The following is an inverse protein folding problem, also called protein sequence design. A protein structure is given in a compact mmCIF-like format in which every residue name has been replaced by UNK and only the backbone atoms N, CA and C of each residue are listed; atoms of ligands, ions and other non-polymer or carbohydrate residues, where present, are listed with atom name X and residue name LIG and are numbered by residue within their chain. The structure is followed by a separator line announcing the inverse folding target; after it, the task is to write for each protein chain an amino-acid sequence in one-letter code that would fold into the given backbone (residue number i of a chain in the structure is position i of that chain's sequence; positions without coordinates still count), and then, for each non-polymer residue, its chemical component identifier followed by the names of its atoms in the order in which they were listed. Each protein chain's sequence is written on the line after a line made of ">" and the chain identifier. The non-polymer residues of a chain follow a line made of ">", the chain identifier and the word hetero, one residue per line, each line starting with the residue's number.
data_IF_653605863367
#
_entry.id   IF_653605863367
#
_cell.length_a   1.000
_cell.length_b   1.000
_cell.length_c   1.000
_cell.angle_alpha   90.00
_cell.angle_beta   90.00
_cell.angle_gamma   90.00
#
_symmetry.space_group_name_H-M   'P 1'
#
loop_
_entity.id
_entity.type
_entity.pdbx_description
1 polymer ?
#
# COMPACT_ATOMS: atom_id res chain seq x y z
N UNK A 1 -44.90 38.92 31.76
CA UNK A 1 -46.60 38.15 31.54
C UNK A 1 -45.96 36.78 31.24
N UNK A 2 -46.52 35.46 31.90
CA UNK A 2 -46.76 34.04 32.48
C UNK A 2 -47.16 33.78 30.64
N UNK A 3 -46.81 32.55 30.40
CA UNK A 3 -47.19 31.46 30.14
C UNK A 3 -46.45 30.64 29.97
N UNK A 4 -46.55 29.46 31.12
CA UNK A 4 -45.66 27.81 31.23
C UNK A 4 -46.86 26.80 29.93
N UNK A 5 -46.37 26.20 29.47
CA UNK A 5 -46.88 25.03 28.80
C UNK A 5 -46.23 23.65 29.41
N UNK A 6 -46.90 22.80 30.55
CA UNK A 6 -45.92 21.95 31.22
C UNK A 6 -46.71 20.64 30.68
N UNK A 7 -45.68 19.10 29.99
CA UNK A 7 -46.54 18.18 29.92
C UNK A 7 -45.54 17.15 30.87
N UNK A 8 -45.76 16.28 31.90
CA UNK A 8 -45.37 15.22 32.54
C UNK A 8 -46.08 14.00 31.85
N UNK A 9 -45.20 12.99 31.63
CA UNK A 9 -46.10 11.59 31.71
C UNK A 9 -44.86 10.48 32.77
N UNK A 10 -45.49 10.39 33.97
CA UNK A 10 -44.36 9.70 34.60
C UNK A 10 -45.16 7.78 34.20
N UNK A 11 -44.71 6.96 34.56
CA UNK A 11 -43.22 6.24 35.29
C UNK A 11 -43.42 4.89 34.53
N UNK A 12 -42.49 3.99 34.89
CA UNK A 12 -42.16 2.59 35.81
C UNK A 12 -40.40 2.22 35.30
N UNK A 13 -39.94 2.34 36.70
CA UNK A 13 -38.99 1.42 36.80
C UNK A 13 -37.24 0.88 36.19
N UNK A 14 -36.12 1.48 36.70
CA UNK A 14 -35.08 0.69 36.82
C UNK A 14 -33.82 1.80 36.65
N UNK A 15 -33.69 2.00 38.10
CA UNK A 15 -32.25 2.02 38.35
C UNK A 15 -31.45 3.48 37.11
N UNK A 16 -31.40 4.52 37.45
CA UNK A 16 -30.39 5.35 37.22
C UNK A 16 -29.21 5.67 38.08
N UNK A 17 -27.93 4.90 37.59
CA UNK A 17 -26.99 5.30 37.95
C UNK A 17 -26.10 6.07 37.21
N UNK A 18 -26.28 7.70 37.88
CA UNK A 18 -25.12 8.47 37.45
C UNK A 18 -23.56 7.97 37.59
N UNK A 19 -22.56 7.50 36.80
CA UNK A 19 -21.37 7.67 36.96
C UNK A 19 -20.65 8.90 36.33
N UNK A 20 -20.43 9.82 36.94
CA UNK A 20 -19.48 10.59 36.54
C UNK A 20 -17.99 10.21 36.80
N UNK A 21 -17.35 10.11 35.29
CA UNK A 21 -16.08 9.40 35.15
C UNK A 21 -15.11 11.05 35.15
N UNK A 22 -14.47 10.95 36.26
CA UNK A 22 -13.18 12.16 36.04
C UNK A 22 -12.34 10.57 35.62
N UNK A 23 -11.89 11.50 34.54
CA UNK A 23 -10.57 10.52 33.76
C UNK A 23 -9.36 11.43 34.42
N UNK A 24 -9.14 11.44 36.05
CA UNK A 24 -7.49 11.24 36.35
C UNK A 24 -6.69 9.73 36.59
N UNK A 25 -6.21 9.56 35.28
CA UNK A 25 -4.81 9.07 35.89
C UNK A 25 -4.26 9.36 34.01
N UNK A 26 -2.92 10.22 34.36
CA UNK A 26 -1.92 9.94 32.81
C UNK A 26 -1.66 8.34 33.08
N UNK A 27 -1.97 7.31 32.00
CA UNK A 27 -1.58 6.27 32.00
C UNK A 27 0.13 6.04 31.28
N UNK A 28 0.81 5.88 32.35
CA UNK A 28 2.19 6.11 31.88
C UNK A 28 2.65 5.01 31.36
N UNK A 29 3.17 5.06 29.88
CA UNK A 29 3.74 3.92 29.47
C UNK A 29 5.01 4.01 29.89
N UNK A 30 5.18 2.55 30.24
CA UNK A 30 6.40 2.23 30.82
C UNK A 30 6.90 1.32 29.22
N UNK A 31 7.71 1.53 29.33
CA UNK A 31 8.39 1.35 27.95
C UNK A 31 9.03 0.04 28.27
N UNK A 32 8.16 -1.15 27.86
CA UNK A 32 8.44 -2.76 28.37
C UNK A 32 9.76 -2.39 26.70
N UNK A 33 11.17 -2.54 26.61
CA UNK A 33 12.09 -3.14 25.98
C UNK A 33 11.82 -4.27 25.32
N UNK A 34 10.47 -4.57 24.79
CA UNK A 34 10.46 -6.27 24.29
C UNK A 34 11.31 -6.15 22.82
N UNK A 35 12.35 -6.64 23.21
CA UNK A 35 13.59 -6.91 21.94
C UNK A 35 12.40 -7.84 20.83
N UNK A 36 12.40 -7.20 19.68
CA UNK A 36 11.61 -7.54 18.97
C UNK A 36 12.90 -9.37 18.23
N UNK A 37 12.12 -10.64 18.09
CA UNK A 37 13.10 -11.74 18.16
C UNK A 37 14.17 -10.84 16.66
N UNK A 38 15.19 -10.84 16.72
CA UNK A 38 16.21 -10.58 15.68
C UNK A 38 16.16 -11.98 15.17
N UNK A 39 15.47 -11.80 13.39
CA UNK A 39 15.48 -12.17 12.63
C UNK A 39 16.95 -12.53 11.87
N UNK A 40 17.80 -13.58 12.35
CA UNK A 40 19.01 -14.00 11.88
C UNK A 40 18.63 -14.67 10.36
N UNK A 41 18.70 -13.99 9.62
CA UNK A 41 18.74 -14.44 8.24
C UNK A 41 19.33 -13.28 7.50
N UNK A 42 20.37 -13.86 6.94
CA UNK A 42 20.96 -13.04 5.63
C UNK A 42 20.02 -12.73 4.76
N UNK A 43 19.35 -11.79 4.09
CA UNK A 43 18.58 -11.80 3.09
C UNK A 43 19.88 -11.05 2.02
N UNK A 44 20.06 -12.04 1.15
CA UNK A 44 20.50 -12.24 0.17
C UNK A 44 19.83 -10.86 -1.03
N UNK A 45 21.07 -9.82 -0.56
CA UNK A 45 21.23 -8.89 -1.76
C UNK A 45 20.73 -9.02 -2.85
N UNK A 46 21.20 -10.14 -2.98
CA UNK A 46 21.25 -10.19 -4.86
C UNK A 46 20.35 -10.55 -5.75
N UNK A 47 18.99 -10.59 -5.06
CA UNK A 47 17.84 -10.02 -5.72
C UNK A 47 16.63 -8.88 -5.01
N UNK A 48 17.62 -7.61 -4.52
CA UNK A 48 16.67 -6.85 -3.58
C UNK A 48 15.37 -7.28 -2.58
N UNK A 49 14.78 -6.27 -2.06
CA UNK A 49 14.01 -6.53 -0.91
C UNK A 49 12.74 -7.04 -1.23
N UNK A 50 12.33 -8.23 -0.62
CA UNK A 50 10.90 -8.93 -0.77
C UNK A 50 10.18 -9.60 0.61
N UNK A 51 9.63 -8.57 0.99
CA UNK A 51 8.07 -9.36 1.83
C UNK A 51 7.15 -8.95 0.87
N UNK A 52 6.38 -9.99 0.31
CA UNK A 52 5.55 -10.94 -0.48
C UNK A 52 4.51 -11.06 0.65
N UNK A 53 3.63 -10.11 1.82
CA UNK A 53 3.00 -10.80 2.42
C UNK A 53 1.87 -9.02 2.76
N UNK A 54 0.44 -9.41 2.39
CA UNK A 54 -0.64 -8.42 2.53
C UNK A 54 -1.59 -9.79 3.25
N UNK A 55 -2.84 -8.91 4.34
CA UNK A 55 -3.29 -8.95 5.28
C UNK A 55 -4.60 -8.28 4.74
N UNK A 56 -5.82 -9.03 5.13
CA UNK A 56 -7.23 -8.75 5.20
C UNK A 56 -7.30 -8.08 6.56
N UNK A 57 -8.32 -6.81 6.58
CA UNK A 57 -8.46 -5.95 7.44
C UNK A 57 -8.54 -6.58 9.33
N UNK A 58 -8.98 -7.55 8.85
CA UNK A 58 -9.97 -8.61 9.80
C UNK A 58 -9.02 -9.54 9.98
N UNK A 59 -7.61 -9.53 9.96
CA UNK A 59 -6.34 -10.40 10.26
C UNK A 59 -6.87 -11.86 9.80
N UNK A 60 -7.77 -12.19 9.16
CA UNK A 60 -8.04 -13.88 9.11
C UNK A 60 -7.71 -14.32 7.58
N UNK A 61 -6.93 -13.54 6.54
CA UNK A 61 -7.04 -14.05 5.36
C UNK A 61 -5.03 -13.63 4.86
N UNK A 62 -4.46 -13.86 4.48
CA UNK A 62 -3.31 -13.52 4.32
C UNK A 62 -2.71 -14.08 2.53
N UNK A 63 -2.15 -13.04 1.72
CA UNK A 63 -1.78 -13.63 0.68
C UNK A 63 -0.48 -13.35 0.22
N UNK A 64 0.69 -14.10 0.00
CA UNK A 64 2.00 -14.08 -0.25
C UNK A 64 2.46 -14.73 -1.55
N UNK A 65 3.59 -14.29 -2.12
CA UNK A 65 4.50 -15.00 -3.56
C UNK A 65 5.37 -15.98 -3.06
N UNK A 66 5.55 -17.09 -3.52
CA UNK A 66 6.38 -17.92 -3.13
C UNK A 66 7.33 -17.45 -4.73
N UNK A 67 8.43 -18.06 -5.03
CA UNK A 67 9.36 -18.55 -6.33
C UNK A 67 9.33 -20.06 -6.37
N UNK A 68 9.51 -20.90 -7.40
CA UNK A 68 9.56 -21.65 -7.99
C UNK A 68 10.70 -21.77 -9.44
N UNK A 69 11.46 -23.01 -9.74
CA UNK A 69 12.36 -22.93 -10.66
C UNK A 69 11.06 -23.98 -11.38
N UNK A 70 10.66 -23.13 -12.46
CA UNK A 70 10.34 -24.42 -13.61
C UNK A 70 10.74 -24.04 -15.11
N UNK A 71 10.41 -25.37 -15.94
CA UNK A 71 10.86 -25.57 -17.17
C UNK A 71 9.70 -24.75 -18.30
N UNK A 72 10.27 -23.42 -19.09
CA UNK A 72 9.48 -23.20 -20.20
C UNK A 72 8.95 -23.54 -20.79
N UNK A 73 7.41 -22.74 -21.32
CA UNK A 73 6.87 -23.93 -22.39
C UNK A 73 7.70 -24.57 -23.38
N UNK A 74 8.38 -23.57 -23.68
CA UNK A 74 8.88 -23.80 -25.17
C UNK A 74 10.48 -24.52 -25.01
N UNK A 75 11.15 -25.19 -25.74
CA UNK A 75 12.63 -25.52 -25.72
C UNK A 75 12.79 -26.42 -24.88
N UNK A 76 13.33 -27.66 -25.54
CA UNK A 76 13.70 -29.15 -24.28
C UNK A 76 14.63 -28.93 -23.64
N UNK A 77 15.75 -28.07 -24.46
CA UNK A 77 16.85 -27.92 -23.99
C UNK A 77 16.85 -26.72 -22.80
N UNK A 78 15.94 -25.88 -22.83
CA UNK A 78 15.86 -24.42 -21.84
C UNK A 78 16.13 -24.52 -20.62
N UNK A 79 17.16 -23.94 -19.93
CA UNK A 79 17.37 -23.73 -18.51
C UNK A 79 15.67 -23.91 -17.75
N UNK A 80 15.83 -24.13 -16.76
CA UNK A 80 14.50 -23.28 -15.64
C UNK A 80 14.85 -22.30 -15.57
N UNK A 81 13.44 -21.41 -14.93
CA UNK A 81 13.64 -20.04 -15.10
C UNK A 81 13.16 -20.02 -13.59
N UNK A 82 12.99 -18.50 -12.93
CA UNK A 82 12.50 -18.28 -11.56
C UNK A 82 10.72 -18.08 -12.27
N UNK A 83 9.87 -19.00 -11.41
CA UNK A 83 8.25 -18.42 -11.63
C UNK A 83 8.02 -18.21 -10.23
N UNK A 84 7.25 -16.82 -10.08
CA UNK A 84 7.01 -16.04 -9.10
C UNK A 84 4.79 -16.78 -8.75
N UNK A 85 4.61 -16.97 -8.48
CA UNK A 85 2.91 -17.54 -8.15
C UNK A 85 2.41 -16.87 -6.16
N UNK A 86 1.35 -16.70 -6.53
CA UNK A 86 0.92 -15.97 -5.42
C UNK A 86 -0.06 -17.00 -4.70
N UNK A 87 0.14 -16.95 -2.91
CA UNK A 87 -0.90 -18.11 -2.41
C UNK A 87 -1.57 -17.35 -1.62
N UNK A 88 -3.00 -18.10 -0.65
CA UNK A 88 -3.52 -17.15 0.14
C UNK A 88 -3.40 -18.52 1.65
N UNK A 89 -3.54 -18.16 2.55
CA UNK A 89 -3.81 -18.48 3.77
C UNK A 89 -4.39 -17.97 4.39
N UNK A 90 -5.31 -18.72 5.41
CA UNK A 90 -6.22 -18.58 6.67
C UNK A 90 -5.55 -18.60 7.89
N UNK A 91 -5.92 -18.22 8.54
CA UNK A 91 -6.07 -17.84 10.06
C UNK A 91 -6.94 -18.89 11.22
N UNK A 92 -6.85 -19.94 11.49
CA UNK A 92 -7.66 -20.94 12.21
C UNK A 92 -7.49 -20.79 13.36
N UNK A 93 -8.09 -20.61 14.57
CA UNK A 93 -7.84 -20.54 16.13
C UNK A 93 -6.36 -20.33 16.12
N UNK A 94 -5.93 -19.55 15.61
CA UNK A 94 -4.81 -18.28 15.89
C UNK A 94 -3.95 -18.87 15.08
N UNK A 95 -3.71 -19.84 14.68
CA UNK A 95 -2.56 -20.88 13.50
C UNK A 95 -3.40 -20.70 11.91
N UNK A 96 -2.09 -20.52 11.02
CA UNK A 96 -2.07 -19.97 9.94
C UNK A 96 -1.72 -21.27 9.09
N UNK A 97 -2.50 -22.14 8.36
CA UNK A 97 -3.59 -22.69 7.39
C UNK A 97 -3.95 -22.71 6.17
N UNK A 98 -4.32 -23.76 5.48
CA UNK A 98 -5.45 -23.80 4.42
C UNK A 98 -4.70 -23.15 3.16
N UNK A 99 -2.94 -23.43 2.73
CA UNK A 99 -2.45 -22.59 1.85
C UNK A 99 -2.82 -23.21 0.94
N UNK A 100 -3.29 -22.37 -0.23
CA UNK A 100 -4.09 -22.34 -1.58
C UNK A 100 -3.02 -21.52 -2.56
N UNK A 101 -2.80 -22.21 -3.59
CA UNK A 101 -2.43 -21.39 -4.78
C UNK A 101 -3.63 -20.87 -5.53
N UNK A 102 -3.40 -19.40 -6.01
CA UNK A 102 -4.21 -18.84 -6.27
C UNK A 102 -3.77 -18.59 -8.15
N UNK A 103 -4.47 -18.37 -8.49
CA UNK A 103 -4.52 -18.40 -10.36
C UNK A 103 -5.46 -16.81 -10.91
N UNK A 104 -4.20 -16.16 -10.46
CA UNK A 104 -4.13 -15.11 -11.10
C UNK A 104 -3.47 -15.03 -12.06
N UNK A 105 -2.39 -15.41 -12.80
CA UNK A 105 -1.88 -15.55 -14.13
C UNK A 105 -1.74 -16.88 -14.69
N UNK A 106 -1.51 -16.85 -16.12
CA UNK A 106 -1.06 -18.22 -16.65
C UNK A 106 -0.06 -18.74 -16.09
N UNK A 107 0.09 -20.44 -16.21
CA UNK A 107 1.09 -21.52 -15.23
C UNK A 107 2.66 -20.53 -15.06
N UNK A 108 3.65 -20.08 -16.63
CA UNK A 108 4.26 -19.29 -17.44
C UNK A 108 4.64 -18.13 -16.70
N UNK A 109 3.83 -17.82 -16.49
CA UNK A 109 3.97 -16.44 -16.13
C UNK A 109 3.86 -15.98 -14.63
N UNK A 110 4.95 -15.22 -14.21
CA UNK A 110 4.92 -14.92 -12.76
C UNK A 110 3.95 -13.71 -12.47
N UNK A 111 3.54 -13.88 -10.85
CA UNK A 111 3.09 -13.00 -10.14
C UNK A 111 3.46 -12.58 -8.50
N UNK A 112 4.35 -11.37 -8.44
CA UNK A 112 4.55 -11.10 -7.32
C UNK A 112 3.64 -9.95 -6.18
N UNK A 113 4.38 -9.71 -5.47
CA UNK A 113 3.97 -8.34 -4.55
C UNK A 113 2.60 -8.48 -4.25
N UNK A 114 1.78 -9.29 -4.00
CA UNK A 114 0.13 -9.36 -3.71
C UNK A 114 -0.13 -7.81 -2.65
N UNK A 115 -0.99 -6.95 -3.00
CA UNK A 115 -1.23 -6.02 -2.05
C UNK A 115 -2.65 -6.54 -1.92
N UNK A 116 -3.72 -6.32 -0.91
CA UNK A 116 -4.80 -6.62 -0.62
C UNK A 116 -6.02 -5.14 -0.29
N UNK A 117 -7.18 -4.83 -0.96
CA UNK A 117 -7.78 -3.78 -0.69
C UNK A 117 -8.42 -3.49 0.64
N UNK A 118 -8.55 -2.82 1.49
CA UNK A 118 -8.96 -2.22 2.67
C UNK A 118 -10.37 -3.41 2.83
N UNK A 119 -11.71 -3.51 1.55
CA UNK A 119 -12.60 -4.03 1.50
C UNK A 119 -12.56 -5.33 1.72
N UNK A 120 -11.47 -6.28 1.10
CA UNK A 120 -10.99 -7.46 0.79
C UNK A 120 -11.79 -7.58 -0.57
N UNK A 121 -12.18 -6.94 -1.17
CA UNK A 121 -12.33 -7.33 -2.71
C UNK A 121 -11.40 -7.36 -3.85
N UNK A 122 -10.62 -6.81 -3.95
CA UNK A 122 -9.47 -6.76 -4.84
C UNK A 122 -8.15 -6.92 -4.09
N UNK A 123 -7.91 -7.20 -5.69
CA UNK A 123 -6.22 -8.46 -4.92
C UNK A 123 -5.15 -7.45 -6.27
N UNK A 124 -4.07 -6.66 -6.26
CA UNK A 124 -3.07 -5.89 -7.11
C UNK A 124 -1.86 -6.88 -6.38
N UNK A 125 -1.10 -7.11 -7.92
CA UNK A 125 -0.04 -7.61 -8.00
C UNK A 125 0.64 -7.07 -9.09
N UNK A 126 2.13 -7.48 -9.21
CA UNK A 126 2.95 -7.29 -10.37
C UNK A 126 2.96 -8.47 -10.88
N UNK A 127 2.93 -8.67 -12.79
CA UNK A 127 3.18 -9.86 -13.47
C UNK A 127 4.14 -9.37 -14.66
N UNK A 128 4.29 -10.73 -15.45
CA UNK A 128 5.32 -10.63 -16.76
C UNK A 128 4.14 -11.21 -17.41
N UNK A 129 2.67 -11.33 -17.45
CA UNK A 129 1.75 -11.86 -18.34
C UNK A 129 1.96 -11.41 -19.73
N UNK A 130 1.88 -12.45 -20.34
CA UNK A 130 1.91 -11.94 -22.38
C UNK A 130 0.83 -11.16 -22.34
N UNK A 131 1.45 -9.72 -22.91
CA UNK A 131 0.63 -8.69 -23.46
C UNK A 131 0.94 -7.21 -22.40
N UNK A 132 1.36 -7.65 -21.39
CA UNK A 132 1.94 -6.64 -20.69
C UNK A 132 2.62 -5.28 -20.85
N UNK A 133 2.92 -4.46 -20.82
CA UNK A 133 3.73 -2.79 -21.65
C UNK A 133 4.71 -3.05 -21.39
N UNK A 134 5.48 -3.75 -20.34
CA UNK A 134 6.94 -3.75 -19.89
C UNK A 134 7.41 -5.43 -19.25
N UNK A 135 8.31 -5.26 -18.33
CA UNK A 135 8.65 -6.26 -18.21
C UNK A 135 7.88 -7.11 -16.94
N UNK A 136 7.56 -6.12 -16.37
CA UNK A 136 6.58 -6.55 -14.97
C UNK A 136 5.36 -5.32 -15.12
N UNK A 137 4.00 -5.48 -15.21
CA UNK A 137 3.32 -4.32 -15.01
C UNK A 137 2.21 -5.06 -13.58
N UNK A 138 1.59 -4.17 -12.91
CA UNK A 138 0.18 -3.91 -12.14
C UNK A 138 -0.89 -4.47 -12.75
N UNK A 139 -1.27 -5.38 -11.81
CA UNK A 139 -2.39 -6.46 -12.22
C UNK A 139 -3.47 -6.02 -11.09
N UNK A 140 -5.25 -5.99 -11.37
CA UNK A 140 -5.57 -6.05 -10.00
C UNK A 140 -6.76 -7.51 -10.44
N UNK A 141 -7.32 -8.02 -9.47
CA UNK A 141 -8.32 -9.10 -9.92
C UNK A 141 -9.28 -8.99 -9.12
N UNK A 142 -10.72 -8.69 -9.17
CA UNK A 142 -11.49 -8.99 -8.09
C UNK A 142 -11.71 -10.28 -7.80
N UNK A 143 -11.69 -10.21 -5.92
CA UNK A 143 -12.31 -11.58 -4.90
C UNK A 143 -13.58 -11.83 -4.91
N UNK A 144 -13.58 -12.83 -5.21
CA UNK A 144 -15.69 -12.95 -4.78
C UNK A 144 -15.36 -14.10 -3.19
N UNK A 145 -16.92 -13.82 -3.08
CA UNK A 145 -17.25 -14.71 -2.06
C UNK A 145 -16.68 -15.88 -1.38
N UNK A 146 -16.32 -16.70 -2.30
CA UNK A 146 -15.74 -17.77 -1.88
C UNK A 146 -14.34 -17.74 -1.92
N UNK A 147 -13.36 -16.85 -2.02
CA UNK A 147 -11.88 -16.44 -2.38
C UNK A 147 -11.55 -16.93 -3.38
N UNK A 148 -12.61 -17.36 -4.96
CA UNK A 148 -12.22 -17.42 -5.77
C UNK A 148 -11.82 -15.55 -6.66
N UNK A 149 -11.05 -15.80 -7.30
CA UNK A 149 -10.42 -14.65 -8.60
C UNK A 149 -11.18 -14.52 -9.58
N UNK A 150 -11.56 -13.54 -10.15
CA UNK A 150 -12.13 -12.86 -11.31
C UNK A 150 -10.74 -13.02 -12.39
N UNK A 151 -11.05 -13.11 -13.63
CA UNK A 151 -10.07 -12.74 -14.31
C UNK A 151 -9.42 -11.12 -14.25
N UNK A 152 -7.58 -11.64 -14.13
CA UNK A 152 -6.90 -10.28 -13.81
C UNK A 152 -6.83 -9.37 -14.58
N UNK A 153 -6.67 -8.23 -14.50
CA UNK A 153 -6.96 -6.77 -15.30
C UNK A 153 -5.82 -5.92 -15.47
N UNK A 154 -4.76 -5.76 -16.26
CA UNK A 154 -3.46 -4.46 -16.23
C UNK A 154 -4.11 -3.09 -16.12
N UNK A 155 -3.70 -2.68 -15.17
CA UNK A 155 -4.12 -1.38 -14.94
C UNK A 155 -3.45 0.31 -15.77
N UNK A 156 -3.12 -0.56 -17.24
CA UNK A 156 -2.92 0.46 -18.53
C UNK A 156 -1.81 1.34 -18.02
N UNK A 157 -1.40 2.45 -18.76
CA UNK A 157 -0.16 2.99 -19.26
C UNK A 157 -0.15 4.18 -18.34
N UNK A 158 -1.52 4.35 -17.57
CA UNK A 158 -1.30 5.21 -16.14
C UNK A 158 -0.42 4.82 -15.79
N UNK A 159 -0.52 3.31 -15.28
CA UNK A 159 0.55 3.08 -13.82
C UNK A 159 1.80 2.41 -15.07
N UNK A 160 1.30 1.28 -15.41
CA UNK A 160 2.40 0.52 -16.19
C UNK A 160 3.21 1.44 -17.36
N UNK A 161 4.65 0.98 -17.20
CA UNK A 161 5.43 1.53 -18.55
C UNK A 161 5.93 0.39 -19.19
N UNK A 162 7.21 0.61 -19.96
CA UNK A 162 8.32 -0.52 -20.56
C UNK A 162 9.09 -1.55 -20.11
N UNK A 163 8.89 -0.93 -18.42
CA UNK A 163 10.19 -1.67 -17.64
C UNK A 163 9.20 -2.37 -16.62
N UNK A 164 10.04 -2.17 -15.54
CA UNK A 164 9.22 -2.75 -13.93
C UNK A 164 8.60 -1.65 -13.09
N UNK A 165 7.24 -2.80 -13.04
CA UNK A 165 6.48 -1.72 -12.07
C UNK A 165 5.80 -2.97 -10.99
N UNK A 166 5.92 -2.83 -9.27
CA UNK A 166 6.09 -3.52 -8.54
C UNK A 166 6.28 -2.84 -7.51
N UNK A 167 5.74 -3.68 -6.31
CA UNK A 167 5.30 -4.00 -4.83
C UNK A 167 3.91 -2.82 -4.66
N UNK A 168 3.11 -2.96 -5.11
CA UNK A 168 1.45 -1.98 -5.24
C UNK A 168 1.47 -2.09 -3.87
N UNK A 169 0.59 -1.16 -3.17
CA UNK A 169 0.18 -1.03 -2.26
C UNK A 169 -0.83 0.15 -2.58
N UNK A 170 -2.25 -0.16 -1.81
CA UNK A 170 -3.52 0.35 -1.71
C UNK A 170 -3.66 1.32 -0.67
N UNK A 171 -3.96 2.46 -0.25
CA UNK A 171 -4.08 3.09 0.46
C UNK A 171 -5.29 3.61 1.09
N UNK A 172 -6.52 3.41 1.50
CA UNK A 172 -7.68 3.78 1.95
C UNK A 172 -9.09 3.44 0.26
N UNK A 173 -8.42 2.64 -0.17
CA UNK A 173 -9.02 2.16 -1.76
C UNK A 173 -8.74 3.79 -2.62
N UNK A 174 -8.21 4.41 -2.69
CA UNK A 174 -8.34 5.47 -3.39
C UNK A 174 -6.83 5.94 -3.57
N UNK A 175 -5.91 5.54 -2.96
CA UNK A 175 -4.75 6.04 -3.83
C UNK A 175 -3.50 4.41 -3.81
N UNK A 176 -3.08 4.06 -5.36
CA UNK A 176 -2.43 3.41 -5.08
C UNK A 176 -0.90 4.15 -5.42
N UNK A 177 0.33 3.37 -4.35
CA UNK A 177 0.83 3.42 -4.37
C UNK A 177 2.11 2.03 -5.35
N UNK A 178 2.57 2.28 -5.82
CA UNK A 178 4.21 1.65 -6.81
C UNK A 178 5.56 1.86 -6.65
N UNK A 179 6.54 1.40 -6.96
CA UNK A 179 7.52 1.42 -7.40
C UNK A 179 8.13 0.99 -8.51
N UNK A 180 8.14 1.79 -10.01
CA UNK A 180 8.48 2.28 -11.12
C UNK A 180 9.87 2.67 -11.50
N UNK A 181 10.59 1.50 -12.72
CA UNK A 181 11.88 1.76 -13.42
C UNK A 181 11.29 2.50 -14.51
N UNK A 182 10.64 2.91 -15.13
CA UNK A 182 10.09 3.03 -16.25
C UNK A 182 9.44 4.41 -16.72
N UNK A 183 9.83 5.44 -15.47
CA UNK A 183 9.75 6.82 -15.23
C UNK A 183 10.79 7.67 -14.75
N UNK A 184 10.54 8.94 -15.37
CA UNK A 184 11.34 10.24 -14.99
C UNK A 184 11.52 10.16 -13.21
N UNK A 185 12.94 9.66 -12.93
CA UNK A 185 12.92 9.59 -11.31
C UNK A 185 14.43 9.83 -10.73
N UNK A 186 14.50 9.26 -9.99
CA UNK A 186 15.79 9.45 -9.11
C UNK A 186 17.03 8.46 -8.79
N UNK A 187 16.63 7.22 -8.81
CA UNK A 187 17.43 6.12 -8.64
C UNK A 187 17.08 5.16 -9.87
N UNK A 188 16.75 3.74 -9.33
CA UNK A 188 16.48 2.40 -9.92
C UNK A 188 14.99 2.40 -10.31
N UNK A 189 14.27 1.71 -9.10
CA UNK A 189 13.06 1.78 -8.86
C UNK A 189 12.76 3.24 -7.87
N UNK A 190 11.95 3.69 -8.75
CA UNK A 190 11.22 5.46 -7.59
C UNK A 190 10.10 5.05 -7.51
N UNK A 191 9.49 5.28 -6.29
CA UNK A 191 8.00 5.28 -6.01
C UNK A 191 7.16 6.18 -6.47
N UNK A 192 5.66 5.60 -6.83
CA UNK A 192 4.69 6.85 -7.61
C UNK A 192 3.57 6.29 -6.74
N UNK A 193 2.34 7.37 -6.94
CA UNK A 193 1.59 7.04 -6.72
C UNK A 193 0.09 7.84 -7.48
N UNK A 194 -1.00 6.94 -8.06
CA UNK A 194 -2.31 7.18 -8.61
C UNK A 194 -3.11 7.27 -7.54
N UNK A 195 -4.37 7.93 -7.81
CA UNK A 195 -5.51 7.78 -7.49
C UNK A 195 -6.27 6.72 -8.52
N UNK A 196 -7.12 6.27 -7.55
CA UNK A 196 -8.09 5.18 -8.07
C UNK A 196 -9.57 6.03 -7.68
N UNK A 197 -10.57 6.04 -8.75
CA UNK A 197 -11.42 7.27 -8.42
C UNK A 197 -12.56 6.42 -9.52
N UNK A 198 -13.83 6.23 -8.70
CA UNK A 198 -14.90 5.48 -9.54
C UNK A 198 -14.36 4.42 -10.32
N UNK A 199 -13.26 3.21 -10.16
CA UNK A 199 -12.27 2.43 -11.18
C UNK A 199 -11.62 3.19 -12.29
N UNK A 200 -11.36 4.71 -11.99
CA UNK A 200 -10.51 5.10 -13.05
C UNK A 200 -9.12 5.49 -12.82
N UNK A 201 -8.05 5.53 -13.38
CA UNK A 201 -7.06 5.79 -12.85
C UNK A 201 -6.47 7.19 -13.09
N UNK A 202 -5.68 7.82 -12.34
CA UNK A 202 -4.96 8.55 -12.53
C UNK A 202 -4.47 8.82 -13.58
N UNK A 203 -3.06 9.63 -14.21
CA UNK A 203 -1.66 9.98 -14.14
C UNK A 203 -0.79 9.51 -12.85
N UNK A 204 -0.15 8.49 -13.20
CA UNK A 204 0.92 8.32 -11.95
C UNK A 204 1.93 9.86 -11.89
N UNK A 205 2.02 9.63 -10.18
CA UNK A 205 3.08 11.52 -9.63
C UNK A 205 4.12 10.40 -9.41
N UNK A 206 5.04 10.91 -9.32
CA UNK A 206 6.66 10.76 -8.25
C UNK A 206 6.53 11.62 -6.62
N UNK A 207 6.54 10.11 -6.18
CA UNK A 207 6.83 11.28 -5.08
C UNK A 207 7.71 12.27 -4.55
N UNK A 208 8.63 12.26 -5.70
CA UNK A 208 9.66 13.64 -5.30
C UNK A 208 10.82 13.41 -4.51
N UNK A 209 11.75 14.11 -4.20
CA UNK A 209 13.51 13.34 -4.11
C UNK A 209 13.48 13.00 -2.34
N UNK A 210 12.63 13.55 -1.65
CA UNK A 210 12.17 13.71 -0.17
C UNK A 210 12.20 12.21 0.17
N UNK A 211 10.97 11.91 -0.91
CA UNK A 211 10.93 10.12 -0.60
C UNK A 211 11.50 9.24 -1.52
N UNK A 212 12.12 9.44 -2.62
CA UNK A 212 13.20 8.95 -3.61
C UNK A 212 14.49 9.40 -2.94
N UNK A 213 15.12 8.72 -3.80
CA UNK A 213 16.58 8.61 -3.39
C UNK A 213 17.47 8.06 -4.84
N UNK A 214 19.08 8.39 -4.69
CA UNK A 214 19.32 7.85 -5.94
C UNK A 214 19.72 6.38 -6.18
N UNK A 215 18.83 5.82 -5.41
CA UNK A 215 18.86 4.19 -5.22
C UNK A 215 17.43 3.50 -5.52
N UNK A 216 17.11 2.06 -5.02
CA UNK A 216 15.54 1.70 -5.42
C UNK A 216 15.06 1.65 -4.02
N UNK A 217 13.70 2.28 -4.34
CA UNK A 217 12.81 2.86 -3.31
C UNK A 217 11.68 1.95 -3.46
N UNK A 218 11.29 0.23 -2.94
CA UNK A 218 10.93 -0.57 -3.03
C UNK A 218 8.89 0.08 -2.43
N UNK A 219 9.06 0.72 -1.17
CA UNK A 219 7.60 0.46 -0.59
C UNK A 219 7.32 1.67 0.31
N UNK A 220 6.32 1.87 0.13
CA UNK A 220 5.98 3.24 0.92
C UNK A 220 4.55 2.57 2.34
N UNK A 221 5.05 3.15 3.32
CA UNK A 221 3.68 2.98 3.91
C UNK A 221 3.36 4.61 5.07
N UNK A 222 1.85 4.75 4.93
CA UNK A 222 1.78 5.74 5.97
C UNK A 222 0.96 5.58 7.46
N UNK A 223 1.81 6.54 7.72
CA UNK A 223 0.80 6.94 9.17
C UNK A 223 0.51 8.53 9.43
N UNK A 224 -0.65 8.63 8.98
CA UNK A 224 -1.15 9.93 9.01
C UNK A 224 -1.30 10.22 10.19
N UNK A 225 -1.61 9.47 11.49
CA UNK A 225 -1.95 9.75 12.90
C UNK A 225 -0.78 10.52 13.20
N UNK A 226 0.57 9.75 13.06
CA UNK A 226 2.08 10.97 13.08
C UNK A 226 2.31 11.56 12.49
N UNK A 227 1.80 11.60 11.52
CA UNK A 227 2.19 12.45 10.10
C UNK A 227 4.02 11.76 9.97
N UNK A 228 3.98 10.86 9.53
CA UNK A 228 5.13 9.68 9.11
C UNK A 228 4.94 8.63 8.15
N UNK A 229 6.18 8.61 7.40
CA UNK A 229 5.92 7.79 6.20
C UNK A 229 6.86 6.48 6.31
N UNK A 230 7.11 5.52 6.11
CA UNK A 230 8.35 4.50 6.31
C UNK A 230 8.33 4.18 4.86
N UNK A 231 9.30 4.36 4.45
CA UNK A 231 9.86 4.06 2.96
C UNK A 231 11.00 3.05 2.95
N UNK A 232 10.61 1.97 2.43
CA UNK A 232 12.07 0.85 2.26
C UNK A 232 12.60 0.65 1.00
N UNK A 233 13.71 0.97 0.85
CA UNK A 233 14.87 1.51 0.66
C UNK A 233 16.45 0.52 0.04
N UNK A 234 16.71 0.68 -0.30
CA UNK A 234 18.24 0.08 -0.87
C UNK A 234 19.22 1.20 -0.45
N UNK A 235 18.86 2.13 -0.11
CA UNK A 235 19.95 3.56 0.33
C UNK A 235 20.98 3.34 1.39
N UNK A 236 20.66 2.16 2.36
CA UNK A 236 21.56 1.94 3.17
C UNK A 236 23.05 1.75 3.21
N UNK A 237 23.88 1.95 4.04
CA UNK A 237 25.43 1.51 3.77
C UNK A 237 25.55 0.51 3.09
N UNK A 238 26.79 0.03 1.92
CA UNK A 238 27.06 -0.42 0.95
C UNK A 238 26.09 -0.99 0.14
N UNK A 239 24.41 -0.16 0.17
CA UNK A 239 23.74 -0.43 -0.66
C UNK A 239 22.53 -1.94 0.00
N UNK A 240 22.34 -1.74 1.37
CA UNK A 240 21.64 -2.78 1.97
C UNK A 240 20.55 -1.76 2.26
N UNK A 241 19.66 -2.98 2.48
CA UNK A 241 17.91 -2.36 2.21
C UNK A 241 17.88 -2.03 3.62
N UNK A 242 16.83 -0.91 4.19
CA UNK A 242 16.68 -0.31 5.41
C UNK A 242 15.23 0.22 4.95
N UNK A 243 14.54 0.41 6.26
CA UNK A 243 13.42 1.17 6.26
C UNK A 243 13.86 2.57 7.00
N UNK A 244 13.22 3.74 5.98
CA UNK A 244 13.26 4.49 6.41
C UNK A 244 12.06 5.81 6.67
N UNK A 245 12.27 6.51 8.06
CA UNK A 245 11.38 7.05 8.31
C UNK A 245 11.49 8.41 7.84
N UNK A 246 10.18 9.20 6.98
CA UNK A 246 10.14 10.34 6.57
C UNK A 246 8.80 10.71 7.39
N UNK A 247 9.17 12.29 7.59
CA UNK A 247 7.89 12.92 8.12
C UNK A 247 7.22 13.85 7.33
N UNK A 248 6.31 14.28 7.62
CA UNK A 248 5.46 15.18 6.52
C UNK A 248 4.58 15.92 8.10
N UNK A 249 5.35 16.25 8.35
CA UNK A 249 4.60 17.70 9.24
C UNK A 249 3.89 18.69 9.50
N UNK A 250 2.32 19.21 9.66
CA UNK A 250 1.95 20.42 9.60
C UNK A 250 2.76 21.17 10.62
N UNK A 251 3.43 22.16 10.02
CA UNK A 251 3.79 23.35 11.05
C UNK A 251 2.66 24.04 12.03
N UNK A 252 3.02 23.61 13.28
CA UNK A 252 2.26 24.64 14.21
C UNK A 252 2.59 25.92 14.18
N UNK A 253 1.64 27.45 13.88
CA UNK A 253 1.85 28.10 14.10
C UNK A 253 0.70 28.88 12.48
N UNK A 254 0.86 28.53 11.36
CA UNK A 254 -0.21 29.01 10.66
C UNK A 254 -1.21 28.16 9.84
N UNK A 255 -1.13 26.82 9.44
CA UNK A 255 -1.73 25.79 8.92
C UNK A 255 -1.12 25.72 7.70
N UNK A 256 0.18 26.13 7.46
CA UNK A 256 0.88 25.25 6.27
C UNK A 256 1.39 23.94 6.11
N UNK A 257 1.40 23.43 5.58
CA UNK A 257 1.69 22.14 5.14
C UNK A 257 3.06 21.92 4.73
N UNK A 258 4.50 21.60 5.22
CA UNK A 258 5.73 21.04 5.32
C UNK A 258 6.16 20.17 4.59
N UNK A 259 5.76 19.20 3.31
CA UNK A 259 6.80 18.62 3.24
C UNK A 259 7.72 19.67 2.36
N UNK A 260 9.06 19.30 2.55
CA UNK A 260 10.25 19.58 1.95
C UNK A 260 10.04 18.96 0.24
N UNK A 261 9.63 20.00 -0.30
CA UNK A 261 9.15 20.82 -1.64
C UNK A 261 9.31 19.31 -2.29
N UNK A 262 7.46 19.18 -2.53
CA UNK A 262 7.08 18.69 -3.90
C UNK A 262 5.60 18.88 -3.57
N UNK A 263 5.22 20.13 -4.47
CA UNK A 263 3.86 20.86 -4.71
C UNK A 263 2.87 19.57 -5.52
N UNK A 264 3.75 18.89 -5.89
CA UNK A 264 2.98 17.64 -6.46
C UNK A 264 2.39 16.04 -6.04
N UNK A 265 2.52 16.55 -4.43
CA UNK A 265 2.07 15.17 -3.69
C UNK A 265 0.83 15.78 -2.93
N UNK A 266 0.81 17.25 -2.86
CA UNK A 266 -0.57 17.81 -2.52
C UNK A 266 -1.82 18.24 -3.53
N UNK A 267 -1.17 17.93 -4.51
CA UNK A 267 -1.91 18.05 -5.85
C UNK A 267 -2.76 16.76 -5.65
N UNK A 268 -1.65 15.53 -5.44
CA UNK A 268 -2.23 13.98 -5.48
C UNK A 268 -3.04 13.32 -4.49
N UNK A 269 -2.83 14.52 -3.35
CA UNK A 269 -3.72 14.22 -1.96
C UNK A 269 -5.53 15.46 -1.98
N UNK A 270 -5.41 16.19 -2.73
CA UNK A 270 -6.57 16.92 -2.50
C UNK A 270 -7.18 17.26 -3.64
N UNK A 271 -7.58 16.38 -4.47
CA UNK A 271 -8.32 16.40 -5.59
C UNK A 271 -9.75 16.02 -4.99
N UNK A 272 -10.58 16.99 -4.38
CA UNK A 272 -11.92 17.04 -3.88
C UNK A 272 -12.31 18.67 -4.27
N UNK A 273 -12.89 18.78 -5.40
CA UNK A 273 -13.06 19.76 -6.42
C UNK A 273 -14.08 21.66 -5.48
N UNK A 274 -13.31 22.21 -5.98
CA UNK A 274 -13.96 23.24 -6.25
C UNK A 274 -13.12 24.55 -6.83
N UNK A 275 -13.06 25.30 -7.85
CA UNK A 275 -12.37 26.31 -8.77
C UNK A 275 -12.58 27.53 -8.00
N UNK A 276 -11.25 28.21 -8.10
CA UNK A 276 -10.98 29.48 -8.45
C UNK A 276 -9.47 29.62 -8.93
N UNK A 277 -9.06 29.96 -10.34
CA UNK A 277 -8.23 29.91 -10.94
C UNK A 277 -7.87 31.36 -11.07
N UNK A 278 -7.04 32.14 -10.24
CA UNK A 278 -6.29 33.44 -10.23
C UNK A 278 -4.54 33.50 -10.86
N UNK A 279 -4.98 33.33 -12.40
CA UNK A 279 -3.43 33.65 -13.12
C UNK A 279 -2.65 34.44 -12.77
N UNK A 280 -1.54 34.03 -12.60
CA UNK A 280 -0.24 34.76 -13.45
C UNK A 280 0.68 34.10 -13.95
N UNK A 281 0.69 34.85 -15.55
CA UNK A 281 1.38 34.48 -16.59
C UNK A 281 2.87 34.25 -16.28
N UNK A 282 3.83 33.48 -17.09
CA UNK A 282 4.82 33.68 -18.14
C UNK A 282 4.75 33.31 -19.36
N UNK A 283 5.22 34.50 -20.59
CA UNK A 283 5.22 34.44 -22.05
C UNK A 283 6.47 34.15 -22.04
N UNK A 284 6.34 33.09 -23.36
CA UNK A 284 7.63 32.54 -24.42
C UNK A 284 8.21 32.07 -23.79
#
# INVERSE_FOLDING_TARGET
>A
MTRSITYSLSLVFGFLFTVTLTAQNPIKFESTNQSFPETKGQLSTLEGYIPSMTMTQDGKTAYFSKSSEQKPLYGLFSKKEVVHEIYRAEKIDGTWGNITKLNVCPKYASAKHPTISANGKRLFFASNMKGSYGKYDIYVADINADGSLGVSKNLGPKVNTKEDELYPNLYNETLLFFASEGREGFGGLDLYATQVVQNNLTASVNLGSHINSNKDDYAIQLDLEKGESYVVSNRGQNQTIQQVTIAYRKQAGDGTMMAYNDEKLDTALHSGTNYELTSTSFED
#
